data_IF_874270123144
#
_entry.id   IF_874270123144
#
_cell.length_a   1.000
_cell.length_b   1.000
_cell.length_c   1.000
_cell.angle_alpha   90.00
_cell.angle_beta   90.00
_cell.angle_gamma   90.00
#
_symmetry.space_group_name_H-M   'P 1'
#
loop_
_entity.id
_entity.type
_entity.pdbx_description
1 polymer ?
#
# COMPACT_ATOMS: atom_id res chain seq x y z
N UNK A 1 13.35 9.89 -31.40
CA UNK A 1 12.66 8.87 -31.29
C UNK A 1 13.09 7.95 -29.45
N UNK A 2 14.58 8.36 -29.18
CA UNK A 2 14.90 7.87 -27.89
C UNK A 2 14.44 7.75 -26.53
N UNK A 3 13.68 9.80 -26.77
CA UNK A 3 13.02 9.88 -25.09
C UNK A 3 11.64 8.63 -25.12
N UNK A 4 10.77 8.66 -26.34
CA UNK A 4 10.10 7.99 -25.96
C UNK A 4 9.54 6.12 -25.99
N UNK A 5 10.71 5.80 -26.39
CA UNK A 5 11.86 4.29 -26.01
C UNK A 5 11.56 4.25 -24.60
N UNK A 6 12.93 5.34 -24.03
CA UNK A 6 13.23 5.52 -22.78
C UNK A 6 11.70 5.82 -21.33
N UNK A 7 10.81 6.72 -22.16
CA UNK A 7 9.33 6.61 -21.35
C UNK A 7 8.64 5.56 -21.50
N UNK A 8 8.50 4.58 -22.36
CA UNK A 8 7.84 3.33 -22.44
C UNK A 8 8.90 2.50 -21.65
N UNK A 9 9.86 2.19 -21.30
CA UNK A 9 10.54 1.25 -20.83
C UNK A 9 10.31 2.13 -19.13
N UNK A 10 10.56 3.22 -18.82
CA UNK A 10 10.09 3.68 -17.37
C UNK A 10 9.16 2.96 -17.28
N UNK A 11 7.89 3.27 -17.87
CA UNK A 11 6.46 2.53 -17.37
C UNK A 11 6.23 1.28 -17.33
N UNK A 12 6.78 0.23 -18.19
CA UNK A 12 6.99 -0.78 -18.24
C UNK A 12 7.91 -1.41 -16.64
N UNK A 13 9.17 -0.47 -16.31
CA UNK A 13 9.16 -0.77 -14.81
C UNK A 13 8.11 -0.45 -13.81
N UNK A 14 7.27 0.61 -13.76
CA UNK A 14 6.42 1.18 -12.96
C UNK A 14 5.42 -0.13 -12.86
N UNK A 15 5.11 -0.81 -14.04
CA UNK A 15 4.26 -1.68 -14.15
C UNK A 15 4.47 -2.86 -13.32
N UNK A 16 5.84 -3.20 -13.49
CA UNK A 16 6.75 -4.44 -12.81
C UNK A 16 6.61 -4.11 -11.26
N UNK A 17 6.35 -3.03 -10.30
CA UNK A 17 6.36 -2.51 -9.24
C UNK A 17 5.52 -2.79 -8.61
N UNK A 18 4.53 -1.92 -9.56
CA UNK A 18 2.99 -2.51 -9.01
C UNK A 18 2.52 -3.81 -8.95
N UNK A 19 2.66 -4.53 -9.48
CA UNK A 19 2.32 -5.76 -9.81
C UNK A 19 3.19 -6.19 -8.41
N UNK A 20 3.81 -6.19 -8.27
CA UNK A 20 4.99 -6.51 -6.92
C UNK A 20 3.98 -6.25 -5.75
N UNK A 21 3.33 -5.13 -5.91
CA UNK A 21 3.05 -4.27 -4.49
C UNK A 21 1.63 -4.71 -4.43
N UNK A 22 0.75 -5.22 -5.41
CA UNK A 22 -0.30 -6.02 -5.56
C UNK A 22 -0.33 -6.96 -4.91
N UNK A 23 0.57 -8.06 -5.77
CA UNK A 23 1.34 -9.25 -5.06
C UNK A 23 0.97 -9.16 -3.12
N UNK A 24 1.91 -8.53 -2.74
CA UNK A 24 2.06 -8.28 -1.30
C UNK A 24 1.03 -7.72 -0.78
N UNK A 25 0.39 -7.46 -1.19
CA UNK A 25 -0.98 -6.68 -0.75
C UNK A 25 -1.80 -7.32 -0.42
N UNK A 26 -2.30 -8.67 -1.33
CA UNK A 26 -2.70 -10.27 -1.45
C UNK A 26 -1.82 -10.66 -0.23
N UNK A 27 -0.93 -10.96 0.06
CA UNK A 27 -0.20 -11.55 1.12
C UNK A 27 -0.71 -11.09 2.18
N UNK A 28 -0.29 -9.40 2.52
CA UNK A 28 -1.01 -9.28 4.02
C UNK A 28 -2.51 -9.13 4.22
N UNK A 29 -3.09 -9.48 3.25
CA UNK A 29 -5.04 -9.58 3.19
C UNK A 29 -5.05 -11.32 3.41
N UNK A 30 -3.89 -12.33 3.33
CA UNK A 30 -4.05 -13.32 3.75
C UNK A 30 -3.83 -13.68 5.01
N UNK A 31 -2.73 -12.80 5.64
CA UNK A 31 -1.84 -13.15 6.87
C UNK A 31 -3.05 -12.52 7.60
N UNK A 32 -3.60 -11.37 7.19
CA UNK A 32 -4.37 -10.88 8.45
C UNK A 32 -5.43 -11.43 8.60
N UNK A 33 -6.01 -12.27 7.41
CA UNK A 33 -7.16 -13.66 7.30
C UNK A 33 -7.42 -14.41 8.40
N UNK A 34 -5.64 -15.08 8.05
CA UNK A 34 -5.05 -16.68 8.86
C UNK A 34 -5.28 -16.08 10.47
N UNK A 35 -4.54 -15.03 10.61
CA UNK A 35 -4.09 -14.42 12.31
C UNK A 35 -5.77 -14.11 12.76
N UNK A 36 -6.82 -13.18 12.02
CA UNK A 36 -8.26 -13.74 12.77
C UNK A 36 -8.56 -14.93 12.67
N UNK A 37 -8.71 -15.60 12.08
CA UNK A 37 -9.37 -17.28 12.18
C UNK A 37 -8.51 -18.22 13.52
N UNK A 38 -7.17 -17.69 14.07
CA UNK A 38 -6.67 -18.42 15.24
C UNK A 38 -7.08 -18.05 16.28
N UNK A 39 -7.23 -15.92 16.43
CA UNK A 39 -8.19 -15.82 17.57
C UNK A 39 -9.76 -15.71 17.75
N UNK A 40 -10.00 -16.33 16.95
CA UNK A 40 -11.72 -17.18 17.04
C UNK A 40 -11.46 -18.13 17.44
N UNK A 41 -10.33 -19.64 16.89
CA UNK A 41 -10.02 -21.10 17.46
C UNK A 41 -9.82 -20.96 18.86
N UNK A 42 -8.82 -19.90 19.02
CA UNK A 42 -8.62 -19.61 20.18
C UNK A 42 -10.08 -19.57 21.33
N UNK A 43 -10.65 -18.83 21.05
CA UNK A 43 -11.75 -18.20 21.90
C UNK A 43 -12.84 -19.04 21.91
N UNK A 44 -13.36 -20.14 20.96
CA UNK A 44 -14.37 -21.19 21.13
C UNK A 44 -13.43 -22.25 22.05
N UNK A 45 -11.98 -22.26 21.62
CA UNK A 45 -11.65 -23.76 22.41
C UNK A 45 -11.36 -23.22 24.24
N UNK A 46 -11.36 -21.46 24.26
CA UNK A 46 -11.41 -21.12 26.02
C UNK A 46 -12.55 -20.93 26.29
N UNK A 47 -14.15 -20.75 25.38
CA UNK A 47 -15.01 -21.19 25.85
C UNK A 47 -15.73 -22.37 26.26
N UNK A 48 -14.99 -23.72 25.51
CA UNK A 48 -15.53 -24.77 25.95
C UNK A 48 -14.40 -25.23 27.14
N UNK A 49 -13.27 -24.52 27.41
CA UNK A 49 -12.71 -24.68 29.19
C UNK A 49 -13.92 -24.06 30.48
N UNK A 50 -14.29 -23.10 30.22
CA UNK A 50 -14.80 -21.82 30.70
C UNK A 50 -15.95 -22.62 31.45
N UNK A 51 -15.91 -23.81 31.71
CA UNK A 51 -16.94 -24.18 32.69
C UNK A 51 -16.14 -24.61 34.23
N UNK A 52 -14.92 -24.53 34.89
CA UNK A 52 -14.29 -24.66 35.31
C UNK A 52 -13.41 -23.32 35.96
N UNK A 53 -13.44 -22.55 37.11
CA UNK A 53 -12.93 -22.13 38.10
C UNK A 53 -12.20 -20.87 38.00
N UNK A 54 -12.81 -19.80 38.01
CA UNK A 54 -11.76 -18.55 38.95
C UNK A 54 -11.09 -17.82 38.67
N UNK A 55 -11.42 -16.29 38.01
CA UNK A 55 -10.46 -15.10 38.77
C UNK A 55 -9.05 -14.88 38.65
N UNK A 56 -8.96 -14.65 37.28
CA UNK A 56 -7.73 -13.53 36.95
C UNK A 56 -7.72 -12.66 35.87
N UNK A 57 -8.00 -11.15 36.33
CA UNK A 57 -7.45 -10.21 35.17
C UNK A 57 -6.26 -9.98 34.38
N UNK A 58 -6.51 -10.39 33.08
CA UNK A 58 -4.74 -11.00 32.46
C UNK A 58 -5.06 -9.24 31.90
N UNK A 59 -3.69 -8.39 31.97
CA UNK A 59 -3.84 -7.33 31.50
C UNK A 59 -3.57 -7.33 29.89
N UNK A 60 -4.94 -6.65 29.78
CA UNK A 60 -5.24 -6.33 28.37
C UNK A 60 -4.25 -5.07 28.04
N UNK A 61 -3.43 -5.20 27.95
CA UNK A 61 -2.13 -4.10 26.82
C UNK A 61 -0.92 -3.93 26.94
N UNK A 62 -0.11 -4.80 25.94
CA UNK A 62 0.89 -4.32 25.33
C UNK A 62 0.53 -3.17 24.17
N UNK A 63 0.52 -2.21 24.17
CA UNK A 63 0.29 -1.32 23.55
C UNK A 63 1.26 -0.72 22.59
N UNK A 64 2.35 -1.09 22.51
CA UNK A 64 3.84 -0.84 21.88
C UNK A 64 4.00 -1.11 20.48
N UNK A 65 3.47 -1.99 20.31
CA UNK A 65 3.71 -2.95 18.87
C UNK A 65 2.80 -2.50 18.21
N UNK A 66 3.02 -2.58 16.66
CA UNK A 66 1.89 -2.05 15.52
C UNK A 66 1.35 -3.75 15.33
N UNK A 67 -0.37 -3.78 15.37
CA UNK A 67 -0.63 -5.25 14.89
C UNK A 67 -0.70 -5.12 13.28
N UNK A 68 -0.62 -6.65 12.99
CA UNK A 68 -0.42 -6.87 11.81
C UNK A 68 -1.42 -6.28 10.95
N UNK A 69 -2.87 -5.84 11.49
CA UNK A 69 -3.82 -5.06 10.65
C UNK A 69 -3.62 -3.85 10.55
N UNK A 70 -2.30 -3.16 11.58
CA UNK A 70 -2.42 -1.93 11.40
C UNK A 70 -0.90 -1.85 9.82
N UNK A 71 -0.21 -2.66 9.65
CA UNK A 71 0.93 -3.08 9.02
C UNK A 71 0.20 -2.85 7.40
N UNK A 72 -0.89 -4.16 7.62
CA UNK A 72 -1.74 -3.90 6.33
C UNK A 72 -2.59 -3.09 6.21
N UNK A 73 -3.03 -2.52 6.87
CA UNK A 73 -3.68 -1.08 6.18
C UNK A 73 -2.76 -0.32 5.58
N UNK A 74 -1.54 -0.18 6.62
CA UNK A 74 -0.46 1.13 5.90
C UNK A 74 -0.39 0.53 4.56
N UNK A 75 -0.02 -0.70 4.21
CA UNK A 75 0.12 -1.47 2.92
C UNK A 75 -0.89 -1.03 1.93
N UNK A 76 -2.19 -1.27 2.30
CA UNK A 76 -3.39 -1.09 1.32
C UNK A 76 -3.66 0.71 1.29
N UNK A 77 -3.09 1.47 2.09
CA UNK A 77 -3.49 3.10 1.49
C UNK A 77 -1.98 3.40 0.96
N UNK A 78 -0.36 2.92 1.05
CA UNK A 78 0.27 3.14 0.03
C UNK A 78 0.37 2.59 -1.63
N UNK A 79 -0.49 1.35 -1.23
CA UNK A 79 -0.78 0.98 -3.08
C UNK A 79 -1.91 2.00 -3.24
N UNK A 80 -2.91 2.15 -2.80
CA UNK A 80 -4.01 3.02 -3.80
C UNK A 80 -3.48 4.18 -3.59
N UNK A 81 -2.45 4.82 -3.29
CA UNK A 81 -1.82 6.01 -3.36
C UNK A 81 -0.82 6.25 -4.73
N UNK A 82 -0.01 4.96 -4.84
CA UNK A 82 0.92 4.53 -5.91
C UNK A 82 -0.12 4.23 -6.60
N UNK A 83 -0.88 3.07 -6.93
CA UNK A 83 -1.67 3.27 -7.86
C UNK A 83 -2.92 3.89 -8.85
N UNK A 84 -2.80 5.22 -7.85
CA UNK A 84 -3.60 6.50 -8.27
C UNK A 84 -2.45 6.51 -9.34
N UNK A 85 -0.96 7.41 -8.72
CA UNK A 85 -0.52 8.34 -9.74
C UNK A 85 0.19 7.47 -10.49
N UNK A 86 0.76 6.15 -10.43
CA UNK A 86 0.64 5.39 -11.99
C UNK A 86 -0.24 5.66 -12.98
N UNK A 87 -1.53 5.34 -12.62
CA UNK A 87 -2.73 5.60 -13.14
C UNK A 87 -2.64 6.49 -14.34
N UNK A 88 -2.24 7.84 -13.58
CA UNK A 88 -2.10 9.43 -13.87
C UNK A 88 -0.47 9.30 -14.79
N UNK A 89 0.31 9.13 -14.54
CA UNK A 89 1.57 8.56 -15.23
C UNK A 89 1.34 8.07 -16.67
N UNK A 90 0.33 6.97 -16.59
CA UNK A 90 0.08 6.17 -18.26
C UNK A 90 -0.43 6.97 -19.05
N UNK A 91 -1.85 7.59 -18.24
CA UNK A 91 -2.39 8.41 -19.28
C UNK A 91 -1.76 9.93 -19.86
N UNK A 92 -1.19 10.31 -18.97
CA UNK A 92 -0.01 11.80 -19.45
C UNK A 92 1.13 11.02 -20.41
N UNK A 93 1.40 10.02 -20.02
CA UNK A 93 2.80 9.52 -21.33
C UNK A 93 2.01 8.86 -22.27
N UNK A 94 0.46 8.29 -22.48
CA UNK A 94 -0.08 8.00 -23.61
C UNK A 94 -0.69 9.05 -24.26
N UNK A 95 -0.84 9.92 -23.42
CA UNK A 95 -1.12 11.54 -24.29
C UNK A 95 -0.30 12.70 -24.87
N UNK A 96 0.92 12.05 -24.60
CA UNK A 96 2.04 12.89 -25.06
C UNK A 96 2.18 12.18 -26.47
N UNK A 97 2.45 13.36 -27.46
CA UNK A 97 2.81 12.69 -28.92
C UNK A 97 3.68 13.74 -29.33
N UNK A 98 4.47 13.93 -30.87
CA UNK A 98 5.00 14.34 -31.44
C UNK A 98 4.75 15.31 -31.57
N UNK A 99 3.25 15.76 -31.77
CA UNK A 99 2.69 17.23 -31.53
C UNK A 99 2.76 17.92 -30.57
N UNK A 100 2.67 17.48 -29.38
CA UNK A 100 2.54 17.98 -27.74
C UNK A 100 3.72 19.36 -27.63
N UNK A 101 2.85 20.63 -27.55
CA UNK A 101 3.48 21.82 -27.91
C UNK A 101 4.48 21.91 -26.56
N UNK A 102 4.88 22.89 -26.43
CA UNK A 102 6.05 22.84 -25.45
C UNK A 102 5.50 23.38 -24.27
N UNK A 103 4.33 23.95 -24.49
CA UNK A 103 3.44 24.64 -22.96
C UNK A 103 2.29 23.35 -22.29
N UNK A 104 1.75 22.23 -23.45
CA UNK A 104 1.12 21.13 -23.04
C UNK A 104 2.15 20.26 -22.14
N UNK A 105 3.70 20.05 -22.70
CA UNK A 105 4.34 19.69 -22.02
C UNK A 105 5.02 20.41 -20.52
N UNK A 106 5.32 21.53 -20.58
CA UNK A 106 5.60 21.92 -19.40
C UNK A 106 4.38 22.08 -18.22
N UNK A 107 2.94 21.57 -19.06
CA UNK A 107 1.77 21.86 -18.28
C UNK A 107 1.95 20.47 -17.47
N UNK A 108 2.49 19.47 -18.43
CA UNK A 108 2.35 17.71 -17.83
C UNK A 108 3.82 17.97 -16.43
N UNK A 109 4.94 18.19 -16.92
CA UNK A 109 5.75 18.45 -15.96
C UNK A 109 5.30 19.23 -14.72
N UNK A 110 4.79 20.15 -14.97
CA UNK A 110 4.32 20.92 -13.31
C UNK A 110 2.60 19.93 -12.53
N UNK A 111 2.42 19.12 -13.22
CA UNK A 111 1.49 18.16 -12.87
C UNK A 111 2.44 16.83 -12.15
N UNK A 112 3.25 16.94 -12.71
CA UNK A 112 4.21 15.33 -12.61
C UNK A 112 4.88 15.99 -10.80
N UNK A 113 5.46 16.95 -11.04
CA UNK A 113 6.29 17.57 -9.83
C UNK A 113 4.94 17.76 -8.63
N UNK A 114 3.87 18.10 -8.81
CA UNK A 114 2.92 18.13 -7.52
C UNK A 114 2.42 17.06 -6.76
N UNK A 115 2.86 15.61 -7.36
CA UNK A 115 2.74 14.39 -6.98
C UNK A 115 1.07 14.59 -5.98
N UNK A 116 -0.18 14.64 -6.74
CA UNK A 116 -1.29 14.92 -6.20
C UNK A 116 -1.82 13.79 -5.86
N UNK A 117 -1.17 12.31 -5.88
CA UNK A 117 -1.80 11.51 -4.99
C UNK A 117 -0.99 10.82 -3.67
N UNK A 118 0.31 11.14 -3.90
CA UNK A 118 1.45 10.41 -3.08
C UNK A 118 1.50 12.02 -1.85
N UNK A 119 0.86 11.74 -0.28
CA UNK A 119 0.63 12.35 0.71
C UNK A 119 2.18 11.96 1.22
N UNK A 120 3.18 12.60 1.29
CA UNK A 120 4.38 12.56 1.93
C UNK A 120 4.12 12.35 3.71
N UNK A 121 3.32 12.61 4.28
CA UNK A 121 3.09 12.05 5.42
C UNK A 121 2.56 10.96 5.90
N UNK A 122 1.79 10.35 5.08
CA UNK A 122 1.79 8.97 5.31
C UNK A 122 3.28 7.94 4.95
N UNK A 123 3.89 8.34 3.78
CA UNK A 123 4.90 7.96 3.33
C UNK A 123 6.02 7.94 4.81
N UNK A 124 6.32 9.11 5.35
CA UNK A 124 7.00 9.60 6.25
C UNK A 124 6.88 8.37 7.48
N UNK A 125 5.34 8.20 7.57
CA UNK A 125 4.90 7.44 8.79
C UNK A 125 4.77 5.60 8.35
N UNK A 126 4.74 5.52 7.28
CA UNK A 126 4.83 4.15 7.01
C UNK A 126 6.49 3.82 7.00
N UNK A 127 7.38 4.88 6.85
CA UNK A 127 9.22 4.51 6.55
C UNK A 127 8.94 4.71 7.92
N UNK A 128 8.87 5.28 8.92
CA UNK A 128 9.44 5.47 10.79
C UNK A 128 8.27 3.61 11.26
N UNK A 129 7.72 2.68 10.50
CA UNK A 129 7.32 1.64 10.77
C UNK A 129 8.43 0.10 9.97
N UNK A 130 9.43 0.74 9.12
CA UNK A 130 10.66 -0.52 8.87
C UNK A 130 11.81 -0.28 9.81
N UNK A 131 12.32 -1.11 10.03
CA UNK A 131 13.37 -0.99 11.67
C UNK A 131 14.69 -0.58 10.92
#
# INVERSE_FOLDING_TARGET
QTCHIGLKDHMNEAKIVMNELENLLDDAASIVQTAKEKYEDINHNLDSVITSSDKEEVPLSDLSTPKVTDYATMMAIIYSMVKQDYTMQVRIASSLNLKSSPGELETYCQMWSLRPFVDDDIMHRAWSLVP
#
